data_IF_835494862103
#
_entry.id   IF_835494862103
#
_cell.length_a   1.000
_cell.length_b   1.000
_cell.length_c   1.000
_cell.angle_alpha   90.00
_cell.angle_beta   90.00
_cell.angle_gamma   90.00
#
_symmetry.space_group_name_H-M   'P 1'
#
loop_
_entity.id
_entity.type
_entity.pdbx_description
1 polymer ?
#
# COMPACT_ATOMS: atom_id res chain seq x y z
N UNK A 1 1.05 22.04 3.44
CA UNK A 1 0.69 21.08 2.55
C UNK A 1 -0.23 20.99 1.65
N UNK A 2 -0.40 21.21 0.49
CA UNK A 2 -1.43 20.64 -0.17
C UNK A 2 -0.97 19.35 -1.29
N UNK A 3 -1.35 18.37 -0.66
CA UNK A 3 -0.93 16.64 -1.39
C UNK A 3 -2.17 16.66 -1.96
N UNK A 4 -2.70 16.35 -2.92
CA UNK A 4 -3.69 16.60 -3.43
C UNK A 4 -4.17 14.91 -3.29
N UNK A 5 -5.10 14.80 -3.33
CA UNK A 5 -5.78 13.33 -2.16
C UNK A 5 -5.75 12.61 -3.50
N UNK A 6 -5.37 11.54 -3.11
CA UNK A 6 -4.67 9.91 -4.23
C UNK A 6 -6.01 9.94 -5.13
N UNK A 7 -5.93 9.76 -6.34
CA UNK A 7 -7.34 9.03 -7.11
C UNK A 7 -8.02 7.65 -6.16
N UNK A 8 -9.41 7.70 -6.05
CA UNK A 8 -9.71 6.81 -5.36
C UNK A 8 -9.26 5.43 -5.90
N UNK A 9 -8.98 5.41 -7.42
CA UNK A 9 -8.73 3.79 -7.27
C UNK A 9 -6.88 3.67 -6.74
N UNK A 10 -5.97 4.51 -6.73
CA UNK A 10 -4.71 4.42 -6.38
C UNK A 10 -4.92 4.17 -4.59
N UNK A 11 -5.79 4.83 -3.98
CA UNK A 11 -6.17 4.95 -2.75
C UNK A 11 -6.21 3.46 -2.51
N UNK A 12 -7.45 2.77 -3.08
CA UNK A 12 -8.20 1.21 -3.01
C UNK A 12 -6.97 0.28 -3.39
N UNK A 13 -6.37 0.21 -4.14
CA UNK A 13 -5.31 -0.83 -4.52
C UNK A 13 -3.89 -0.50 -3.28
N UNK A 14 -3.90 0.64 -3.50
CA UNK A 14 -2.55 0.60 -1.79
C UNK A 14 -3.34 -0.06 -0.32
N UNK A 15 -4.71 0.57 -0.19
CA UNK A 15 -5.21 -0.56 0.85
C UNK A 15 -5.30 -1.76 0.54
N UNK A 16 -5.37 -2.04 -0.91
CA UNK A 16 -5.79 -3.72 -0.93
C UNK A 16 -3.88 -4.49 -0.55
N UNK A 17 -3.25 -3.79 -0.73
CA UNK A 17 -2.15 -4.41 -0.99
C UNK A 17 -1.35 -4.44 0.79
N UNK A 18 -1.96 -3.26 1.38
CA UNK A 18 -1.36 -3.15 3.07
C UNK A 18 -2.34 -4.04 3.89
N UNK A 19 -3.35 -4.75 3.31
CA UNK A 19 -4.38 -6.05 3.96
C UNK A 19 -3.43 -6.85 3.83
N UNK A 20 -3.06 -7.23 2.29
CA UNK A 20 -2.35 -8.04 2.19
C UNK A 20 -0.81 -8.72 3.02
N UNK A 21 -0.15 -7.33 3.19
CA UNK A 21 0.82 -7.39 3.80
C UNK A 21 0.83 -7.63 5.53
N UNK A 22 -0.95 -7.50 6.27
CA UNK A 22 -0.83 -7.40 7.24
C UNK A 22 -1.75 -8.66 7.47
N UNK A 23 -2.36 -9.45 6.33
CA UNK A 23 -2.74 -10.38 6.74
C UNK A 23 -1.29 -11.61 6.26
N UNK A 24 -0.02 -11.33 5.82
CA UNK A 24 1.21 -11.77 6.02
C UNK A 24 1.50 -11.87 7.03
N UNK A 25 1.46 -10.94 7.84
CA UNK A 25 2.14 -10.50 9.63
C UNK A 25 1.37 -11.79 10.13
N UNK A 26 -0.07 -11.88 9.97
CA UNK A 26 -0.70 -12.69 10.80
C UNK A 26 -0.73 -14.58 10.41
N UNK A 27 0.61 -14.52 9.62
CA UNK A 27 0.42 -16.00 8.96
C UNK A 27 -0.42 -16.50 8.14
N UNK A 28 -1.48 -15.42 7.66
CA UNK A 28 -2.33 -16.46 7.01
C UNK A 28 -2.32 -16.31 5.35
N UNK A 29 -1.07 -16.15 5.04
CA UNK A 29 0.24 -15.88 3.84
C UNK A 29 1.78 -16.64 4.17
N UNK A 30 1.32 -17.19 4.84
CA UNK A 30 2.69 -18.65 5.27
C UNK A 30 3.37 -18.72 4.40
N UNK A 31 2.80 -18.85 2.97
CA UNK A 31 3.78 -19.57 1.43
C UNK A 31 4.69 -18.52 1.04
N UNK A 32 4.22 -17.06 1.22
CA UNK A 32 5.73 -15.92 0.98
C UNK A 32 6.50 -15.88 1.41
N UNK A 33 7.26 -16.21 0.67
CA UNK A 33 8.83 -15.73 1.30
C UNK A 33 9.63 -14.40 1.44
N UNK A 34 8.49 -13.63 1.73
CA UNK A 34 8.60 -12.11 1.81
C UNK A 34 8.00 -11.60 3.11
N UNK A 35 8.86 -10.86 3.49
CA UNK A 35 8.40 -10.13 4.99
C UNK A 35 7.27 -9.39 4.77
N UNK A 36 6.57 -9.48 5.95
CA UNK A 36 4.79 -8.54 5.34
C UNK A 36 5.47 -7.00 5.69
N UNK A 37 6.39 -7.04 6.32
CA UNK A 37 6.74 -5.34 6.41
C UNK A 37 6.82 -4.64 5.18
N UNK A 38 7.50 -5.34 4.01
CA UNK A 38 7.95 -5.03 2.84
C UNK A 38 6.74 -4.90 2.16
N UNK A 39 5.75 -5.62 2.13
CA UNK A 39 4.49 -5.46 1.32
C UNK A 39 3.73 -4.71 1.62
N UNK A 40 3.57 -4.00 2.68
CA UNK A 40 2.71 -3.26 3.38
C UNK A 40 3.56 -1.66 3.38
N UNK A 41 5.13 -1.87 3.11
CA UNK A 41 5.62 -1.00 3.00
C UNK A 41 5.46 -0.26 1.06
N UNK A 42 5.23 -1.39 0.33
CA UNK A 42 5.10 -1.19 -1.51
C UNK A 42 3.30 -0.57 -1.13
N UNK A 43 2.58 -0.89 -0.34
CA UNK A 43 1.21 -0.33 -0.22
C UNK A 43 1.56 1.26 -0.03
N UNK A 44 1.93 1.40 0.66
CA UNK A 44 2.36 3.07 1.26
C UNK A 44 3.00 3.77 0.51
N UNK A 45 4.30 3.19 -0.37
CA UNK A 45 5.30 4.02 -1.43
C UNK A 45 4.34 4.36 -2.61
N UNK A 46 2.93 2.99 -2.93
CA UNK A 46 2.15 3.52 -4.20
C UNK A 46 0.88 4.64 -3.54
N UNK A 47 0.49 4.46 -2.34
CA UNK A 47 -0.09 5.53 -1.70
C UNK A 47 0.00 7.05 -1.84
N UNK A 48 1.62 6.59 -1.24
CA UNK A 48 2.35 8.37 -1.49
C UNK A 48 3.23 8.58 -2.90
N UNK A 49 3.10 7.70 -3.44
CA UNK A 49 2.87 8.18 -5.12
C UNK A 49 1.87 8.69 -6.12
N UNK A 50 0.78 8.15 -5.43
CA UNK A 50 -0.62 8.75 -5.69
C UNK A 50 -0.80 9.93 -5.42
N UNK A 51 -0.38 10.25 -3.88
CA UNK A 51 -0.78 11.65 -3.29
C UNK A 51 0.22 12.85 -4.35
N UNK A 52 1.51 12.85 -4.38
CA UNK A 52 2.34 12.93 -5.39
C UNK A 52 2.28 13.70 -6.87
N UNK A 53 1.48 12.63 -7.69
CA UNK A 53 1.16 12.86 -9.07
C UNK A 53 -0.14 13.45 -9.19
N UNK A 54 -0.94 13.58 -8.60
CA UNK A 54 -1.87 14.55 -8.05
C UNK A 54 -1.70 15.97 -7.80
N UNK A 55 -0.95 16.11 -7.00
CA UNK A 55 -0.17 17.72 -6.74
C UNK A 55 0.20 18.34 -7.71
N UNK A 56 0.84 18.12 -9.09
CA UNK A 56 0.87 18.07 -10.07
C UNK A 56 -0.10 18.83 -11.24
#
# INVERSE_FOLDING_TARGET
MNLSAPTQLIFIISLVIAIIGVLAALGVLAFIPLAAVWIVLIGYIVLAAGCMMRGA
#
